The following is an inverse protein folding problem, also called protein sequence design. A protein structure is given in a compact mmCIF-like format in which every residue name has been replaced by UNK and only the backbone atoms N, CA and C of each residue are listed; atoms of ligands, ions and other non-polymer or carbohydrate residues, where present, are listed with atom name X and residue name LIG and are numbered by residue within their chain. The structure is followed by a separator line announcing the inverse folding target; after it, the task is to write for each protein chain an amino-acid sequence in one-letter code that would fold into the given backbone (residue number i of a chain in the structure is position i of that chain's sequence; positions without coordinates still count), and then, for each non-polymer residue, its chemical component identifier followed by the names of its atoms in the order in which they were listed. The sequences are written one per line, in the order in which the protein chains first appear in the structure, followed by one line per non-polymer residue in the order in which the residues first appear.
data_IF_311142993932
#
_entry.id   IF_311142993932
#
_cell.length_a   1.000
_cell.length_b   1.000
_cell.length_c   1.000
_cell.angle_alpha   90.00
_cell.angle_beta   90.00
_cell.angle_gamma   90.00
#
_symmetry.space_group_name_H-M   'P 1'
#
loop_
_entity.id
_entity.type
_entity.pdbx_description
1 polymer ?
#
# COMPACT_ATOMS: atom_id res chain seq x y z
N UNK A 1 -21.50 -7.27 -2.59
CA UNK A 1 -20.17 -8.05 -2.65
C UNK A 1 -19.11 -6.80 -3.09
N UNK A 2 -19.20 -6.18 -3.96
CA UNK A 2 -17.96 -5.32 -4.42
C UNK A 2 -17.26 -4.32 -3.32
N UNK A 3 -18.29 -3.25 -2.42
CA UNK A 3 -17.48 -2.52 -1.67
C UNK A 3 -16.93 -3.16 -0.27
N UNK A 4 -17.34 -4.36 -0.13
CA UNK A 4 -16.19 -4.80 1.23
C UNK A 4 -14.64 -4.97 1.15
N UNK A 5 -14.08 -5.12 0.18
CA UNK A 5 -13.27 -5.13 0.01
C UNK A 5 -12.52 -3.55 -0.11
N UNK A 6 -12.93 -2.56 -0.59
CA UNK A 6 -12.62 -1.70 -0.32
C UNK A 6 -13.15 -0.80 0.93
N UNK A 7 -13.70 -1.34 1.90
CA UNK A 7 -13.74 -0.83 2.92
C UNK A 7 -12.90 -1.49 3.70
N UNK A 8 -12.58 -2.74 3.98
CA UNK A 8 -11.59 -3.31 4.42
C UNK A 8 -10.15 -2.70 4.14
N UNK A 9 -9.90 -2.29 2.86
CA UNK A 9 -8.15 -1.36 2.40
C UNK A 9 -8.50 -0.54 3.24
N UNK A 10 -9.13 0.58 3.34
CA UNK A 10 -9.70 1.98 3.93
C UNK A 10 -9.21 1.68 5.66
N UNK A 11 -9.93 0.95 6.09
CA UNK A 11 -9.93 0.75 7.55
C UNK A 11 -8.57 0.24 8.02
N UNK A 12 -7.83 -0.91 7.02
CA UNK A 12 -6.21 -0.85 7.28
C UNK A 12 -5.48 0.16 6.78
N UNK A 13 -5.88 0.80 5.76
CA UNK A 13 -4.61 1.67 5.34
C UNK A 13 -5.23 2.80 6.86
N UNK A 14 -5.68 3.09 7.22
CA UNK A 14 -5.79 3.81 8.34
C UNK A 14 -5.79 3.97 9.54
N UNK A 15 -5.46 2.45 9.82
CA UNK A 15 -4.56 1.79 10.99
C UNK A 15 -3.45 1.58 10.82
N UNK A 16 -2.37 1.39 9.66
CA UNK A 16 -1.31 1.66 8.98
C UNK A 16 -0.74 2.75 9.32
N UNK A 17 -1.86 3.79 8.65
CA UNK A 17 -0.68 4.97 8.59
C UNK A 17 -0.79 5.75 10.60
N UNK A 18 -1.53 5.21 11.15
CA UNK A 18 -1.57 5.48 12.94
C UNK A 18 -0.47 4.76 13.28
N UNK A 19 -0.36 3.88 13.13
CA UNK A 19 0.43 2.50 13.48
C UNK A 19 2.09 2.88 13.13
N UNK A 20 2.22 3.23 12.07
CA UNK A 20 3.33 3.63 11.17
C UNK A 20 3.94 5.08 12.15
N UNK A 21 3.08 6.04 12.11
CA UNK A 21 3.37 7.40 13.25
C UNK A 21 3.58 6.82 14.80
N UNK A 22 2.83 5.99 15.17
CA UNK A 22 3.40 5.78 16.51
C UNK A 22 4.78 5.12 16.50
N UNK A 23 5.20 4.42 15.70
CA UNK A 23 6.39 3.58 15.91
C UNK A 23 7.46 5.18 16.41
N UNK A 24 8.44 4.47 17.12
CA UNK A 24 9.22 5.21 18.25
C UNK A 24 10.33 5.64 16.88
N UNK A 25 10.30 6.85 17.11
CA UNK A 25 11.86 7.64 16.14
C UNK A 25 12.55 7.42 16.73
N UNK A 26 12.76 7.04 17.94
CA UNK A 26 14.32 6.30 18.33
C UNK A 26 15.21 4.54 18.00
N UNK A 27 13.98 3.86 17.80
CA UNK A 27 14.14 2.49 16.89
C UNK A 27 14.89 2.48 15.97
N UNK A 28 15.38 1.80 15.61
CA UNK A 28 15.83 1.45 14.15
C UNK A 28 14.87 1.08 13.42
N UNK A 29 14.61 2.01 12.42
CA UNK A 29 13.68 2.07 11.22
C UNK A 29 12.98 0.53 10.59
N UNK A 30 14.68 -0.09 10.47
CA UNK A 30 14.52 -1.51 9.89
C UNK A 30 14.27 -2.87 10.81
N UNK A 31 14.99 -2.40 11.97
CA UNK A 31 14.20 -3.69 12.98
C UNK A 31 12.66 -3.46 13.31
N UNK A 32 11.78 -2.11 13.29
CA UNK A 32 10.68 -2.21 12.95
C UNK A 32 10.30 -3.16 11.38
N UNK A 33 10.42 -2.69 11.16
CA UNK A 33 9.88 -2.66 9.65
C UNK A 33 10.18 -4.89 9.34
N UNK A 34 11.53 -5.81 10.35
CA UNK A 34 11.86 -6.76 9.99
C UNK A 34 10.76 -7.75 11.30
N UNK A 35 10.06 -6.66 12.53
CA UNK A 35 9.29 -7.28 13.04
C UNK A 35 7.87 -7.84 12.24
N UNK A 36 7.45 -6.29 11.43
CA UNK A 36 6.09 -6.02 11.11
C UNK A 36 6.11 -7.33 9.75
N UNK A 37 7.10 -7.30 9.04
CA UNK A 37 7.51 -8.35 8.29
C UNK A 37 7.29 -10.21 9.09
N UNK A 38 7.84 -10.47 9.76
CA UNK A 38 7.82 -10.81 11.06
C UNK A 38 6.15 -11.86 11.28
N UNK A 39 6.15 -10.59 11.69
CA UNK A 39 4.34 -10.92 11.41
C UNK A 39 3.08 -11.09 10.65
N UNK A 40 3.54 -9.97 9.80
CA UNK A 40 2.64 -10.88 8.60
C UNK A 40 3.24 -12.02 8.02
N UNK A 41 4.50 -12.22 8.08
CA UNK A 41 4.43 -14.02 7.86
C UNK A 41 3.69 -14.52 8.49
N UNK A 42 4.02 -14.99 9.87
CA UNK A 42 3.42 -15.60 10.51
C UNK A 42 1.48 -15.47 10.16
N UNK A 43 1.28 -14.11 10.41
CA UNK A 43 -0.33 -14.11 9.87
C UNK A 43 -0.68 -14.51 8.65
N UNK A 44 0.33 -14.83 7.65
CA UNK A 44 -0.16 -15.25 6.39
C UNK A 44 -0.60 -17.09 6.48
N UNK A 45 0.70 -17.43 7.31
CA UNK A 45 1.25 -19.28 7.67
C UNK A 45 -0.42 -19.55 8.29
N UNK A 46 -0.81 -18.70 9.28
CA UNK A 46 -1.92 -19.12 9.98
C UNK A 46 -3.26 -19.00 8.68
N UNK A 47 -3.41 -18.17 8.04
CA UNK A 47 -4.42 -18.04 7.33
C UNK A 47 -4.58 -19.26 6.11
N UNK A 48 -3.28 -19.20 5.69
CA UNK A 48 -3.23 -20.24 5.15
C UNK A 48 -3.31 -21.64 5.86
N UNK A 49 -3.06 -22.51 6.51
CA UNK A 49 -3.36 -23.65 6.96
C UNK A 49 -4.87 -23.75 7.72
N UNK A 50 -5.51 -22.77 7.65
CA UNK A 50 -6.76 -22.64 8.24
C UNK A 50 -7.83 -22.59 6.61
N UNK A 51 -7.62 -21.97 5.44
CA UNK A 51 -8.07 -22.08 4.16
C UNK A 51 -7.89 -23.67 3.51
N UNK A 52 -6.29 -23.63 3.60
CA UNK A 52 -5.76 -24.80 2.53
C UNK A 52 -5.27 -26.30 3.13
N UNK A 53 -6.53 -26.73 3.96
CA UNK A 53 -5.99 -27.75 4.83
C UNK A 53 -5.57 -28.92 4.06
N UNK A 54 -5.53 -29.17 2.83
CA UNK A 54 -5.66 -30.36 2.05
C UNK A 54 -4.83 -30.31 0.92
N UNK A 55 -3.82 -29.41 0.55
CA UNK A 55 -3.10 -28.88 -0.65
C UNK A 55 -1.74 -28.73 0.00
N UNK A 56 -0.54 -29.69 -0.94
CA UNK A 56 0.28 -30.02 -0.79
C UNK A 56 1.16 -28.54 -1.13
N UNK A 57 1.85 -27.92 -0.29
CA UNK A 57 2.65 -26.64 0.33
C UNK A 57 3.53 -25.86 -1.00
N UNK A 58 4.00 -27.53 -1.80
CA UNK A 58 4.95 -27.21 -2.44
C UNK A 58 4.42 -27.02 -4.30
N UNK A 59 3.07 -27.95 -4.15
CA UNK A 59 2.49 -27.40 -5.03
C UNK A 59 1.89 -25.87 -5.59
N UNK A 60 1.26 -25.65 -4.10
CA UNK A 60 0.89 -23.77 -4.35
C UNK A 60 2.06 -23.04 -4.66
N UNK A 61 3.55 -23.78 -4.39
CA UNK A 61 4.28 -22.54 -4.42
C UNK A 61 4.89 -22.65 -6.07
N UNK A 62 4.77 -23.84 -6.99
CA UNK A 62 4.71 -24.45 -7.97
C UNK A 62 4.44 -22.99 -9.07
N UNK A 63 3.25 -22.29 -8.66
CA UNK A 63 3.06 -21.02 -9.24
C UNK A 63 3.21 -19.95 -8.90
N UNK A 64 4.35 -19.83 -8.43
CA UNK A 64 4.72 -18.34 -7.72
C UNK A 64 5.86 -17.50 -8.64
N UNK A 65 5.14 -16.65 -9.20
CA UNK A 65 5.46 -16.01 -10.18
C UNK A 65 7.10 -14.88 -9.54
N UNK A 66 8.12 -14.33 -10.48
CA UNK A 66 8.84 -13.26 -9.94
C UNK A 66 7.97 -12.25 -9.16
N UNK A 67 7.26 -11.85 -9.94
CA UNK A 67 5.92 -10.64 -9.42
C UNK A 67 5.86 -10.78 -7.92
N UNK A 68 5.87 -12.20 -7.51
CA UNK A 68 5.77 -12.08 -5.51
C UNK A 68 6.71 -11.32 -4.72
N UNK A 69 8.11 -12.20 -5.32
CA UNK A 69 9.19 -11.03 -4.93
C UNK A 69 9.23 -9.62 -5.15
N UNK A 70 8.93 -9.73 -6.80
CA UNK A 70 8.48 -7.92 -7.05
C UNK A 70 8.01 -6.96 -5.67
N UNK A 71 6.79 -7.80 -5.63
CA UNK A 71 5.55 -7.37 -4.93
C UNK A 71 6.18 -6.82 -3.20
N UNK A 72 6.72 -7.91 -2.70
CA UNK A 72 7.87 -7.88 -1.06
C UNK A 72 8.50 -6.81 -1.40
N UNK A 73 9.60 -6.51 -2.23
CA UNK A 73 10.83 -5.53 -2.59
C UNK A 73 9.89 -4.53 -2.58
N UNK A 74 8.51 -4.25 -3.32
CA UNK A 74 7.76 -2.60 -3.42
C UNK A 74 7.38 -2.59 -2.17
N UNK A 75 6.89 -3.59 -1.16
CA UNK A 75 6.18 -3.43 0.09
C UNK A 75 7.22 -2.70 1.43
N UNK A 76 8.42 -3.00 0.92
CA UNK A 76 9.43 -2.78 2.34
C UNK A 76 9.88 -1.09 1.48
N UNK A 77 9.74 -0.81 0.38
CA UNK A 77 10.34 0.71 -0.05
C UNK A 77 9.23 1.32 0.57
N UNK A 78 7.95 0.86 0.41
CA UNK A 78 7.25 1.92 0.58
C UNK A 78 6.58 1.94 2.33
N UNK A 79 6.86 1.15 2.65
CA UNK A 79 7.01 1.07 4.09
C UNK A 79 7.99 1.85 4.68
N UNK A 80 8.88 1.63 4.18
CA UNK A 80 10.71 2.49 4.54
C UNK A 80 10.26 4.00 3.94
N UNK A 81 9.41 4.35 2.83
CA UNK A 81 8.91 6.06 2.28
C UNK A 81 8.34 6.45 3.60
N UNK A 82 7.04 5.90 3.74
CA UNK A 82 6.21 6.35 4.96
C UNK A 82 6.95 6.40 6.21
N UNK A 83 7.59 5.59 6.67
CA UNK A 83 8.22 5.49 8.28
C UNK A 83 9.20 7.23 8.07
N UNK A 84 10.13 7.25 7.31
CA UNK A 84 11.00 8.38 6.43
C UNK A 84 9.87 9.70 6.64
N UNK A 85 9.40 9.58 5.49
CA UNK A 85 8.09 10.50 6.01
C UNK A 85 7.58 11.09 6.93
N UNK A 86 7.20 10.25 7.71
CA UNK A 86 6.59 10.34 9.22
C UNK A 86 7.97 10.55 10.55
N UNK A 87 8.98 10.53 10.30
CA UNK A 87 10.29 11.09 11.14
C UNK A 87 10.72 12.44 10.56
N UNK A 88 10.59 12.75 9.05
CA UNK A 88 10.97 14.14 8.79
C UNK A 88 9.91 15.63 9.27
N UNK A 89 8.73 14.75 10.49
CA UNK A 89 7.44 15.60 10.65
C UNK A 89 6.31 16.09 9.79
N UNK A 90 6.28 14.90 8.50
CA UNK A 90 5.28 15.09 7.89
C UNK A 90 4.05 14.98 8.58
N UNK A 91 2.71 15.39 8.41
CA UNK A 91 1.61 15.06 8.86
C UNK A 91 0.81 14.08 8.55
N UNK A 92 0.19 12.54 8.91
CA UNK A 92 -0.16 11.61 8.28
C UNK A 92 -0.93 11.98 7.23
N UNK A 93 -2.02 12.57 6.87
CA UNK A 93 -2.92 13.60 5.84
C UNK A 93 -2.19 13.72 5.02
N UNK A 94 -0.85 14.76 5.05
CA UNK A 94 -0.55 14.95 4.03
C UNK A 94 0.68 14.38 3.54
N UNK A 95 1.02 13.50 4.02
CA UNK A 95 1.85 12.25 3.34
C UNK A 95 0.92 11.41 2.95
N UNK A 96 0.08 10.59 3.28
CA UNK A 96 -1.16 10.02 2.83
C UNK A 96 -1.32 10.64 1.49
N UNK A 97 -2.15 11.46 1.24
CA UNK A 97 -2.92 12.38 0.60
C UNK A 97 -1.90 12.29 -1.03
N UNK A 98 -0.55 13.08 -0.68
CA UNK A 98 0.57 13.22 -1.70
C UNK A 98 0.80 12.08 -1.61
N UNK A 99 1.32 11.05 -1.45
CA UNK A 99 1.62 9.61 -1.86
C UNK A 99 0.62 8.86 -2.70
N UNK A 100 -0.63 9.10 -2.03
CA UNK A 100 -1.71 8.63 -3.11
C UNK A 100 -2.43 8.81 -4.31
N UNK A 101 -2.00 10.09 -4.31
CA UNK A 101 -2.16 11.43 -5.59
C UNK A 101 -1.34 10.65 -6.74
N UNK A 102 -0.10 11.16 -5.97
CA UNK A 102 1.37 10.54 -7.03
C UNK A 102 1.21 9.48 -7.66
N UNK A 103 0.76 8.15 -6.72
CA UNK A 103 0.98 6.85 -7.54
C UNK A 103 -0.45 6.85 -7.87
N UNK A 104 -1.13 7.44 -8.16
CA UNK A 104 -2.49 7.49 -8.49
C UNK A 104 -1.98 8.04 -10.31
N UNK A 105 -1.64 9.01 -10.45
CA UNK A 105 -1.12 9.94 -11.04
C UNK A 105 -0.31 9.05 -11.94
N UNK A 106 0.69 8.14 -11.59
CA UNK A 106 1.57 7.30 -12.37
C UNK A 106 0.61 6.27 -12.90
N UNK A 107 -0.35 6.20 -12.07
CA UNK A 107 -0.56 4.48 -12.31
C UNK A 107 -1.55 4.50 -13.49
N UNK A 108 -2.00 5.81 -13.96
CA UNK A 108 -2.57 6.00 -15.05
C UNK A 108 -2.11 5.98 -16.46
N UNK A 109 -0.92 6.23 -16.55
CA UNK A 109 -0.58 6.22 -18.13
C UNK A 109 -0.20 4.45 -17.97
N UNK A 110 0.44 4.05 -16.49
CA UNK A 110 0.81 2.76 -16.78
C UNK A 110 -0.28 1.73 -17.07
N UNK A 111 -1.86 1.86 -16.72
CA UNK A 111 -3.09 0.92 -16.52
C UNK A 111 -3.43 1.35 -18.13
N UNK A 112 -3.18 2.15 -18.72
CA UNK A 112 -3.54 2.46 -20.13
C UNK A 112 -2.33 1.92 -20.77
N UNK A 113 -1.65 1.70 -20.93
CA UNK A 113 -0.67 1.34 -21.93
C UNK A 113 -0.30 -0.39 -21.74
N UNK A 114 -0.17 -0.63 -20.70
CA UNK A 114 0.30 -2.26 -20.27
C UNK A 114 -1.09 -2.96 -19.94
N UNK A 115 -2.37 -2.39 -19.21
CA UNK A 115 -3.56 -3.08 -19.07
C UNK A 115 -5.00 -2.07 -19.25
N UNK A 116 -4.37 -1.74 -21.01
CA UNK A 116 -5.68 -1.55 -21.52
C UNK A 116 -7.16 -0.69 -20.83
N UNK A 117 -6.88 -0.44 -19.75
CA UNK A 117 -7.64 0.40 -19.19
C UNK A 117 -8.32 1.80 -19.57
N UNK A 118 -10.19 1.37 -19.77
CA UNK A 118 -10.82 2.37 -20.56
C UNK A 118 -10.87 3.58 -19.55
N UNK A 119 -10.40 4.80 -19.50
CA UNK A 119 -10.48 5.55 -19.14
C UNK A 119 -10.93 6.65 -19.61
N UNK A 120 -12.77 6.94 -19.07
CA UNK A 120 -13.74 7.83 -19.09
C UNK A 120 -13.12 8.82 -19.07
N UNK A 121 -13.81 9.90 -19.65
CA UNK A 121 -13.41 11.17 -19.45
C UNK A 121 -14.03 11.85 -17.93
N UNK A 122 -14.74 11.49 -17.45
CA UNK A 122 -15.46 11.46 -16.07
C UNK A 122 -14.53 11.26 -15.34
N UNK A 123 -13.50 9.99 -15.40
CA UNK A 123 -12.14 9.83 -14.30
C UNK A 123 -11.38 10.72 -14.87
N UNK A 124 -10.83 11.33 -15.74
CA UNK A 124 -9.64 12.34 -15.99
C UNK A 124 -9.52 13.86 -14.91
N UNK A 125 -11.67 14.12 -15.32
CA UNK A 125 -11.96 15.71 -14.48
C UNK A 125 -12.16 15.47 -13.29
N UNK A 126 -12.25 13.95 -12.61
CA UNK A 126 -11.83 13.63 -10.95
C UNK A 126 -10.43 13.63 -10.68
N UNK A 127 -9.56 13.36 -11.36
CA UNK A 127 -8.85 13.43 -11.29
C UNK A 127 -7.68 14.37 -11.17
N UNK A 128 -8.02 15.61 -12.24
CA UNK A 128 -7.63 16.89 -12.38
C UNK A 128 -8.61 18.17 -10.87
N UNK A 129 -9.70 17.25 -10.35
CA UNK A 129 -10.20 17.95 -9.32
C UNK A 129 -9.42 17.31 -7.93
N UNK A 130 -9.15 16.03 -8.23
CA UNK A 130 -8.34 15.87 -6.65
C UNK A 130 -6.84 16.54 -6.82
N UNK A 131 -6.23 16.60 -8.03
CA UNK A 131 -5.05 17.13 -7.69
C UNK A 131 -5.38 18.92 -7.52
N UNK A 132 -6.16 19.71 -8.10
CA UNK A 132 -6.25 20.80 -7.31
C UNK A 132 -6.62 20.63 -6.07
N UNK A 133 -7.98 19.64 -5.22
CA UNK A 133 -8.06 19.68 -3.99
C UNK A 133 -6.47 19.56 -3.25
N UNK A 134 -5.41 18.69 -3.78
CA UNK A 134 -4.19 18.22 -3.15
C UNK A 134 -3.21 19.95 -3.11
N UNK A 135 -3.54 20.27 -4.19
CA UNK A 135 -3.02 21.97 -4.19
C UNK A 135 -3.25 22.93 -2.91
N UNK A 136 -4.42 22.86 -3.04
CA UNK A 136 -5.17 23.95 -2.01
C UNK A 136 -4.78 23.11 -0.21
N UNK A 137 -4.80 21.94 -0.33
CA UNK A 137 -4.71 21.57 0.96
C UNK A 137 -2.98 21.83 1.52
N UNK A 138 -2.11 21.53 0.73
CA UNK A 138 -0.52 21.74 0.52
C UNK A 138 -0.10 23.39 0.84
N UNK A 139 -1.13 24.06 -0.23
CA UNK A 139 -0.44 25.92 0.00
C UNK A 139 -1.03 26.57 1.43
N UNK A 140 -0.58 25.83 2.21
CA UNK A 140 -0.88 26.62 3.53
C UNK A 140 0.99 27.50 3.55
#
# INVERSE_FOLDING_TARGET
MYYIPIILTIIANVFYHILQKMIPEKSDPIASLILTYCTALIGSLIVFIYYHKNIDLIDSFKGLNWTSCALGLSIILLELGFLLAYRVGWDISLGAIVSNVSVTLLLIPIGIIFFKENISMANLIGILLCVVGLVLINSK
#
